data_IF_150899137283
#
_entry.id   IF_150899137283
#
_cell.length_a   1.000
_cell.length_b   1.000
_cell.length_c   1.000
_cell.angle_alpha   90.00
_cell.angle_beta   90.00
_cell.angle_gamma   90.00
#
_symmetry.space_group_name_H-M   'P 1'
#
loop_
_entity.id
_entity.type
_entity.pdbx_description
1 polymer ?
#
# COMPACT_ATOMS: atom_id res chain seq x y z
N UNK A 1 -4.49 2.73 19.70
CA UNK A 1 -4.57 1.48 18.54
C UNK A 1 -5.91 1.72 17.62
N UNK A 2 -5.96 1.63 16.27
CA UNK A 2 -7.02 1.67 15.34
C UNK A 2 -7.15 0.51 15.56
N UNK A 3 -8.49 0.08 15.77
CA UNK A 3 -9.28 -1.49 15.90
C UNK A 3 -9.25 -1.49 14.29
N UNK A 4 -9.26 -2.87 14.15
CA UNK A 4 -9.41 -3.29 12.91
C UNK A 4 -8.01 -2.91 11.58
N UNK A 5 -7.35 -2.83 11.92
CA UNK A 5 -6.06 -1.90 11.42
C UNK A 5 -5.22 -3.69 10.59
N UNK A 6 -5.59 -3.98 9.17
CA UNK A 6 -4.71 -5.20 9.02
C UNK A 6 -3.13 -4.77 8.38
N UNK A 7 -2.10 -5.39 8.14
CA UNK A 7 -1.10 -5.75 7.41
C UNK A 7 -1.18 -6.16 5.61
N UNK A 8 -0.93 -5.14 4.85
CA UNK A 8 -0.85 -5.23 3.54
C UNK A 8 0.71 -5.10 2.89
N UNK A 9 0.98 -6.03 2.35
CA UNK A 9 2.18 -5.76 1.21
C UNK A 9 1.46 -4.92 -0.19
N UNK A 10 2.04 -4.02 -0.15
CA UNK A 10 2.41 -3.39 -1.66
C UNK A 10 3.35 -2.79 -2.58
N UNK A 11 2.59 -3.61 -3.94
CA UNK A 11 3.86 -3.61 -4.89
C UNK A 11 3.58 -2.56 -5.23
N UNK A 12 4.94 -1.21 -5.52
CA UNK A 12 4.54 -0.39 -6.45
C UNK A 12 5.38 0.24 -7.20
N UNK A 13 5.49 0.57 -7.94
CA UNK A 13 6.68 1.48 -8.72
C UNK A 13 6.28 3.25 -8.19
N UNK A 14 7.76 3.62 -7.95
CA UNK A 14 8.05 4.83 -7.97
C UNK A 14 9.54 5.17 -8.72
N UNK A 15 9.35 6.31 -9.25
CA UNK A 15 10.53 6.53 -10.59
C UNK A 15 10.77 5.22 -11.16
N UNK A 16 10.29 4.77 -11.59
CA UNK A 16 10.64 3.62 -12.48
C UNK A 16 11.37 2.84 -11.60
N UNK A 17 11.48 2.56 -10.47
CA UNK A 17 11.51 1.31 -9.66
C UNK A 17 11.00 0.61 -8.65
N UNK A 18 10.81 -0.68 -8.60
CA UNK A 18 10.13 -1.45 -8.05
C UNK A 18 10.47 -1.45 -6.23
N UNK A 19 9.31 -0.96 -6.16
CA UNK A 19 9.39 -0.93 -4.54
C UNK A 19 8.09 -2.05 -4.16
N UNK A 20 8.10 -2.54 -3.01
CA UNK A 20 7.72 -3.50 -1.90
C UNK A 20 7.53 -2.51 -0.47
N UNK A 21 6.52 -2.71 0.34
CA UNK A 21 6.34 -1.53 0.95
C UNK A 21 5.05 -2.40 2.09
N UNK A 22 5.20 -2.70 3.51
CA UNK A 22 4.28 -3.07 4.05
C UNK A 22 3.68 -1.72 4.53
N UNK A 23 2.14 -1.95 4.42
CA UNK A 23 1.49 -0.59 4.89
C UNK A 23 0.08 -1.40 5.61
N UNK A 24 0.23 -0.94 6.67
CA UNK A 24 -0.76 -1.23 7.75
C UNK A 24 -2.54 -0.21 7.24
N UNK A 25 -3.63 -0.94 7.06
CA UNK A 25 -4.58 -0.51 6.57
C UNK A 25 -6.09 -1.12 6.69
N UNK A 26 -7.25 -0.44 6.73
CA UNK A 26 -8.45 -1.46 7.42
C UNK A 26 -8.73 -2.21 5.85
N UNK A 27 -8.57 -1.66 4.19
CA UNK A 27 -8.85 -2.39 3.43
C UNK A 27 -7.91 -2.21 2.26
N UNK A 28 -8.15 -2.92 0.99
CA UNK A 28 -6.62 -2.75 -0.06
C UNK A 28 -7.37 -1.46 -0.85
N UNK A 29 -8.36 -0.90 -0.62
CA UNK A 29 -8.67 0.77 -1.07
C UNK A 29 -8.38 1.46 -0.33
N UNK A 30 -7.74 1.37 0.80
CA UNK A 30 -7.20 2.54 2.22
C UNK A 30 -5.68 2.12 1.69
N UNK A 31 -5.13 1.10 1.71
CA UNK A 31 -3.95 1.14 1.06
C UNK A 31 -3.24 2.14 -0.04
N UNK A 32 -4.11 2.11 -0.98
CA UNK A 32 -4.14 2.70 -2.43
C UNK A 32 -4.10 4.21 -2.22
N UNK A 33 -4.65 4.33 -1.20
CA UNK A 33 -5.36 5.88 -0.80
C UNK A 33 -4.26 6.47 -0.16
N UNK A 34 -3.75 5.98 0.98
CA UNK A 34 -2.05 5.83 1.61
C UNK A 34 -1.01 6.05 0.58
N UNK A 35 -0.66 5.20 -0.44
CA UNK A 35 0.27 5.15 -1.44
C UNK A 35 0.19 6.42 -1.99
N UNK A 36 -1.29 6.61 -2.52
CA UNK A 36 -0.89 8.12 -2.98
C UNK A 36 -1.00 9.36 -2.62
N UNK A 37 -1.39 9.37 -1.32
CA UNK A 37 -1.26 10.39 0.02
C UNK A 37 0.35 10.72 -0.50
N UNK A 38 1.15 9.47 0.10
CA UNK A 38 2.56 9.30 0.40
C UNK A 38 3.83 9.54 -0.99
N UNK A 39 3.46 9.25 -1.84
CA UNK A 39 4.03 9.26 -3.10
C UNK A 39 3.31 10.15 -4.37
N UNK A 40 2.45 10.63 -4.29
CA UNK A 40 1.18 11.18 -5.09
C UNK A 40 1.10 10.94 -6.18
N UNK A 41 0.92 11.35 -7.79
CA UNK A 41 0.44 11.00 -8.75
C UNK A 41 1.51 10.25 -9.74
N UNK A 42 2.65 10.58 -9.58
CA UNK A 42 4.16 9.65 -9.85
C UNK A 42 4.11 8.04 -9.27
N UNK A 43 3.48 7.30 -8.40
CA UNK A 43 2.86 6.29 -8.09
C UNK A 43 2.32 5.20 -8.57
N UNK A 44 2.61 4.30 -9.42
CA UNK A 44 1.93 3.03 -10.09
C UNK A 44 1.84 1.86 -8.81
N UNK A 45 0.32 1.77 -8.23
CA UNK A 45 0.15 0.62 -7.37
C UNK A 45 -0.08 -0.78 -8.47
N UNK A 46 1.40 -1.75 -8.29
CA UNK A 46 0.67 -2.98 -9.26
C UNK A 46 0.04 -3.88 -8.41
N UNK A 47 0.12 -4.08 -7.09
CA UNK A 47 -0.32 -5.12 -6.41
C UNK A 47 -0.47 -5.00 -5.26
N UNK A 48 -1.79 -5.48 -4.33
CA UNK A 48 -1.85 -5.23 -3.25
C UNK A 48 -2.22 -6.37 -2.22
N UNK A 49 -1.56 -6.87 -1.90
CA UNK A 49 -1.66 -8.25 -0.77
C UNK A 49 -1.91 -8.18 0.58
N UNK A 50 -3.53 -8.81 1.18
CA UNK A 50 -3.13 -8.84 2.65
C UNK A 50 -2.43 -9.65 3.01
N UNK A 51 -1.32 -9.31 4.31
CA UNK A 51 -0.35 -10.12 4.89
C UNK A 51 -0.84 -11.12 5.98
N UNK A 52 -1.79 -12.38 5.17
CA UNK A 52 -2.73 -13.16 5.92
C UNK A 52 -1.41 -14.13 6.65
N UNK A 53 -1.92 -14.67 8.35
CA UNK A 53 -0.68 -15.02 8.74
C UNK A 53 -1.82 -16.57 8.79
#
# INVERSE_FOLDING_TARGET
>A
MRCGAKCFVAEMEVDGQKQVRPVTARTPADVRKTIRLEYGTGVTVLSVKEKRK
#
